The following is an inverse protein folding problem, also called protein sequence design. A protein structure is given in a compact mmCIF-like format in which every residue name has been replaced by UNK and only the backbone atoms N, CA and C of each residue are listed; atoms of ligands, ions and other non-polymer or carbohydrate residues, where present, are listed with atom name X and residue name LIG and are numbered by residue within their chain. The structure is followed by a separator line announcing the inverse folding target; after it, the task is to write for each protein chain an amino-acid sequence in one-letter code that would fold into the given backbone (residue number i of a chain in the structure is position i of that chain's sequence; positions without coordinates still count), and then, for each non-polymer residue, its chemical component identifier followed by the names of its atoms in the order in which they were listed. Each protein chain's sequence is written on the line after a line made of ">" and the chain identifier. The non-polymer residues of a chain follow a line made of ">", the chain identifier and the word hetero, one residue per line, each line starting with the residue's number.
data_IF_650586825740
#
_entry.id   IF_650586825740
#
_cell.length_a   1.000
_cell.length_b   1.000
_cell.length_c   1.000
_cell.angle_alpha   90.00
_cell.angle_beta   90.00
_cell.angle_gamma   90.00
#
_symmetry.space_group_name_H-M   'P 1'
#
loop_
_entity.id
_entity.type
_entity.pdbx_description
1 polymer ?
#
# COMPACT_ATOMS: atom_id res chain seq x y z
N UNK A 1 -8.12 8.48 13.62
CA UNK A 1 -9.27 8.39 14.21
C UNK A 1 -10.30 6.95 13.46
N UNK A 2 -10.33 5.87 14.12
CA UNK A 2 -11.02 4.65 13.28
C UNK A 2 -12.05 4.29 13.88
N UNK A 3 -13.00 4.85 13.15
CA UNK A 3 -14.52 4.88 13.68
C UNK A 3 -15.02 3.21 14.28
N UNK A 4 -14.27 2.05 14.10
CA UNK A 4 -14.95 0.88 14.28
C UNK A 4 -14.30 0.39 15.26
N UNK A 5 -13.40 0.89 16.42
CA UNK A 5 -12.94 0.50 16.78
C UNK A 5 -12.69 1.26 18.20
N UNK A 6 -12.93 0.39 19.60
CA UNK A 6 -12.72 1.42 20.81
C UNK A 6 -11.15 1.27 21.05
N UNK A 7 -10.47 2.13 20.76
CA UNK A 7 -8.91 2.53 20.85
C UNK A 7 -8.84 2.94 21.87
N UNK A 8 -7.78 1.98 22.56
CA UNK A 8 -7.04 2.39 24.03
C UNK A 8 -5.81 3.53 23.43
N UNK A 9 -5.45 4.72 23.63
CA UNK A 9 -4.26 5.84 23.04
C UNK A 9 -3.78 5.84 23.82
N UNK A 10 -1.92 5.28 23.65
CA UNK A 10 -1.14 5.76 24.64
C UNK A 10 0.18 6.26 23.74
N UNK A 11 0.89 7.42 24.23
CA UNK A 11 2.41 7.86 23.96
C UNK A 11 3.17 7.38 25.46
N UNK A 12 3.88 6.58 24.82
CA UNK A 12 5.34 5.99 26.03
C UNK A 12 6.28 6.54 25.53
N UNK A 13 7.41 6.92 27.10
CA UNK A 13 8.28 7.53 27.02
C UNK A 13 9.21 6.76 28.04
N UNK A 14 10.42 6.47 27.47
CA UNK A 14 11.51 6.10 28.49
C UNK A 14 11.24 4.57 28.45
N UNK A 15 11.13 4.53 30.05
CA UNK A 15 10.66 2.70 30.11
C UNK A 15 9.55 2.49 30.10
N UNK A 16 9.04 1.69 29.08
CA UNK A 16 7.76 1.24 28.88
C UNK A 16 6.99 0.14 29.68
N UNK A 17 6.28 0.35 30.24
CA UNK A 17 5.37 -0.95 31.43
C UNK A 17 4.78 -1.41 30.76
N UNK A 18 4.82 -2.79 30.22
CA UNK A 18 3.69 -3.46 29.41
C UNK A 18 2.87 -4.04 29.78
N UNK A 19 2.51 -3.86 31.32
CA UNK A 19 1.45 -4.86 32.23
C UNK A 19 0.70 -3.13 32.58
N UNK A 20 0.88 -2.19 32.88
CA UNK A 20 0.30 -1.11 32.41
C UNK A 20 -1.18 -0.58 31.66
N UNK A 21 -0.09 -0.71 30.28
CA UNK A 21 -0.71 -0.96 29.13
C UNK A 21 -2.00 -1.86 29.09
N UNK A 22 -1.80 -3.30 29.50
CA UNK A 22 -2.96 -4.47 29.32
C UNK A 22 -3.48 -4.15 30.80
N UNK A 23 -3.50 -3.47 31.66
CA UNK A 23 -4.80 -3.30 32.83
C UNK A 23 -4.93 -2.54 32.12
N UNK A 24 -5.00 -1.32 31.54
CA UNK A 24 -5.90 -0.11 31.17
C UNK A 24 -6.39 -0.35 29.85
N UNK A 25 -5.67 -1.46 28.97
CA UNK A 25 -7.20 -2.25 28.25
C UNK A 25 -8.00 -2.73 28.67
N UNK A 26 -7.45 -3.90 29.56
CA UNK A 26 -8.86 -4.67 30.24
C UNK A 26 -9.62 -3.92 31.07
N UNK A 27 -9.46 -2.83 31.90
CA UNK A 27 -10.28 -2.05 32.38
C UNK A 27 -11.01 -0.88 31.89
N UNK A 28 -10.55 -0.42 30.39
CA UNK A 28 -11.16 0.27 30.04
C UNK A 28 -12.51 -0.30 28.76
N UNK A 29 -12.38 -1.66 28.59
CA UNK A 29 -12.66 -2.98 28.00
C UNK A 29 -12.53 -2.24 26.23
N UNK A 30 -11.40 -2.11 25.98
CA UNK A 30 -11.00 -1.75 24.45
C UNK A 30 -10.52 -2.76 23.83
N UNK A 31 -10.81 -2.60 22.26
CA UNK A 31 -10.76 -4.02 21.15
C UNK A 31 -9.61 -3.36 20.42
N UNK A 32 -9.22 -2.13 20.42
CA UNK A 32 -8.03 -1.26 19.89
C UNK A 32 -7.14 -1.17 20.68
N UNK A 33 -5.79 -1.24 20.15
CA UNK A 33 -4.18 -0.21 20.74
C UNK A 33 -3.48 0.45 19.41
N UNK A 34 -3.65 1.91 19.87
CA UNK A 34 -2.63 3.19 19.50
C UNK A 34 -1.66 3.35 20.28
N UNK A 35 -0.60 2.88 20.28
CA UNK A 35 0.78 2.64 20.84
C UNK A 35 2.04 3.75 20.23
N UNK A 36 1.99 5.18 20.74
CA UNK A 36 3.04 5.84 20.02
C UNK A 36 4.35 5.86 20.93
N UNK A 37 5.32 5.35 20.36
CA UNK A 37 6.56 5.53 21.21
C UNK A 37 7.41 6.87 21.09
N UNK A 38 8.44 7.46 21.89
CA UNK A 38 8.44 8.76 22.03
C UNK A 38 10.18 8.03 21.12
N UNK A 39 10.88 9.41 20.85
CA UNK A 39 12.36 9.40 20.16
C UNK A 39 12.80 8.79 21.02
N UNK A 40 13.85 7.70 21.20
CA UNK A 40 14.54 7.11 22.12
C UNK A 40 13.92 5.87 22.92
N UNK A 41 12.92 5.87 23.13
CA UNK A 41 12.37 4.45 23.93
C UNK A 41 11.99 3.76 23.00
N UNK A 42 11.85 2.70 22.99
CA UNK A 42 11.95 0.64 22.20
C UNK A 42 11.28 0.33 23.08
N UNK A 43 10.48 -0.61 22.88
CA UNK A 43 10.04 -2.00 22.68
C UNK A 43 11.40 -2.92 22.35
N UNK A 44 11.29 -4.27 23.53
CA UNK A 44 11.95 -5.31 22.76
C UNK A 44 11.03 -6.20 21.74
N UNK A 45 10.10 -6.57 22.56
CA UNK A 45 8.94 -7.29 21.93
C UNK A 45 7.70 -7.02 21.46
N UNK A 46 6.59 -7.44 21.46
CA UNK A 46 5.35 -7.39 21.38
C UNK A 46 4.24 -8.65 22.24
N UNK A 47 5.18 -9.59 22.88
CA UNK A 47 4.68 -11.07 23.45
C UNK A 47 3.53 -10.29 24.56
N UNK A 48 3.11 -9.05 25.08
CA UNK A 48 1.87 -8.71 26.12
C UNK A 48 0.85 -8.82 25.08
N UNK A 49 1.02 -8.82 24.18
CA UNK A 49 -0.46 -8.86 23.20
C UNK A 49 -1.36 -10.18 23.63
N UNK A 50 -0.48 -11.45 23.77
CA UNK A 50 -1.36 -12.84 24.16
C UNK A 50 -1.66 -12.55 25.32
N UNK A 51 -2.02 -11.01 25.91
CA UNK A 51 -2.59 -10.83 27.35
C UNK A 51 -4.04 -9.74 26.98
N UNK A 52 -3.86 -9.66 25.75
CA UNK A 52 -5.15 -8.44 25.18
C UNK A 52 -6.47 -9.49 23.97
N UNK A 53 -6.82 -10.69 24.65
CA UNK A 53 -7.35 -11.52 23.65
C UNK A 53 -8.57 -11.19 22.82
N UNK A 54 -9.12 -9.70 23.04
CA UNK A 54 -10.31 -9.14 22.19
C UNK A 54 -9.41 -8.27 21.33
N UNK A 55 -7.92 -8.05 21.06
CA UNK A 55 -7.93 -6.76 20.17
C UNK A 55 -8.26 -7.24 18.33
N UNK A 56 -8.78 -6.44 18.53
CA UNK A 56 -9.33 -6.39 16.92
C UNK A 56 -8.06 -5.45 15.70
N UNK A 57 -8.18 -4.04 16.57
CA UNK A 57 -6.73 -3.36 15.67
C UNK A 57 -5.64 -2.83 16.48
N UNK A 58 -4.52 -2.45 15.80
CA UNK A 58 -2.88 -2.61 16.47
C UNK A 58 -2.75 -1.82 15.53
N UNK A 59 -1.72 -0.54 16.27
CA UNK A 59 -0.96 0.06 15.64
C UNK A 59 0.34 0.83 16.52
N UNK A 60 1.05 0.35 15.82
CA UNK A 60 2.30 0.63 16.52
C UNK A 60 3.62 1.51 15.85
N UNK A 61 3.50 2.41 17.14
CA UNK A 61 4.61 4.09 16.17
C UNK A 61 6.19 3.80 16.89
N UNK A 62 6.85 3.97 16.19
CA UNK A 62 8.68 3.88 17.35
C UNK A 62 9.28 2.50 17.22
N UNK A 63 10.06 2.77 17.96
CA UNK A 63 10.49 1.04 17.89
C UNK A 63 11.03 -0.07 18.20
N UNK A 64 10.23 -0.91 17.82
CA UNK A 64 10.21 -2.16 18.31
C UNK A 64 11.08 -3.15 17.30
N UNK A 65 12.17 -3.75 18.62
CA UNK A 65 12.92 -4.56 17.94
C UNK A 65 12.40 -6.09 17.40
N UNK A 66 11.64 -7.06 18.00
CA UNK A 66 10.81 -7.82 17.32
C UNK A 66 9.44 -7.73 17.31
N UNK A 67 8.80 -7.39 16.64
CA UNK A 67 7.22 -7.08 16.14
C UNK A 67 6.61 -8.30 15.77
N UNK A 68 7.17 -9.45 15.92
CA UNK A 68 6.55 -10.75 15.41
C UNK A 68 5.58 -11.12 15.81
N UNK A 69 5.21 -11.22 16.81
CA UNK A 69 4.00 -11.59 17.99
C UNK A 69 2.59 -11.05 17.05
N UNK A 70 2.47 -9.60 16.97
CA UNK A 70 1.55 -9.04 16.20
C UNK A 70 1.04 -9.79 15.13
N UNK A 71 1.76 -10.31 14.31
CA UNK A 71 1.07 -11.27 12.81
C UNK A 71 -0.15 -12.27 13.61
N UNK A 72 0.21 -12.55 14.92
CA UNK A 72 -0.13 -13.84 15.12
C UNK A 72 -1.48 -13.81 15.89
N UNK A 73 -1.59 -12.51 16.44
CA UNK A 73 -2.62 -12.39 17.49
C UNK A 73 -3.69 -12.54 17.00
N UNK A 74 -4.36 -13.66 17.26
CA UNK A 74 -5.77 -14.40 17.11
C UNK A 74 -6.87 -13.04 17.27
N UNK A 75 -8.19 -13.22 15.97
CA UNK A 75 -9.21 -12.27 16.51
C UNK A 75 -8.59 -10.62 16.07
N UNK A 76 -7.20 -10.65 15.52
CA UNK A 76 -6.75 -9.33 14.99
C UNK A 76 -7.41 -9.20 13.54
N UNK A 77 -7.62 -8.19 13.26
CA UNK A 77 -8.43 -7.48 12.02
C UNK A 77 -7.63 -6.22 11.17
N UNK A 78 -7.26 -5.42 11.64
CA UNK A 78 -5.98 -4.41 11.59
C UNK A 78 -4.81 -4.81 11.94
N UNK A 79 -3.44 -4.45 11.39
CA UNK A 79 -2.59 -4.24 12.03
C UNK A 79 -1.80 -3.98 11.53
N UNK A 80 -0.55 -2.09 11.65
CA UNK A 80 -0.17 -1.22 11.19
C UNK A 80 1.06 -1.27 12.46
N UNK A 81 2.50 -1.38 11.69
CA UNK A 81 3.20 -1.54 11.93
C UNK A 81 4.22 -0.53 11.53
N UNK A 82 4.48 0.88 12.40
CA UNK A 82 5.39 1.65 11.69
C UNK A 82 6.72 1.86 12.76
N UNK A 83 7.17 0.17 13.02
CA UNK A 83 8.19 -0.09 14.09
C UNK A 83 9.75 0.46 13.89
N UNK A 84 10.15 0.19 12.28
CA UNK A 84 11.24 -0.14 11.94
C UNK A 84 11.66 -1.78 12.13
N UNK A 85 10.64 -2.58 12.01
CA UNK A 85 10.73 -3.98 12.59
C UNK A 85 11.56 -4.71 11.31
N UNK A 86 12.57 -5.29 11.51
CA UNK A 86 12.84 -6.35 10.32
C UNK A 86 12.61 -7.27 10.53
N UNK A 87 11.86 -8.17 12.01
CA UNK A 87 11.44 -9.41 11.80
C UNK A 87 10.96 -9.51 10.97
N UNK A 88 11.11 -11.00 9.88
CA UNK A 88 10.19 -12.00 9.54
C UNK A 88 8.80 -12.14 9.79
N UNK A 89 8.27 -11.63 8.39
CA UNK A 89 6.14 -12.18 9.00
C UNK A 89 6.66 -13.56 9.43
N UNK A 90 6.24 -14.19 10.43
CA UNK A 90 6.07 -15.49 10.42
C UNK A 90 5.20 -16.18 9.92
N UNK A 91 5.46 -17.23 9.28
CA UNK A 91 4.64 -18.87 8.52
C UNK A 91 2.98 -19.13 9.12
N UNK A 92 2.96 -18.10 10.15
CA UNK A 92 1.51 -18.62 11.24
C UNK A 92 0.29 -18.17 10.30
N UNK A 93 -0.80 -18.76 10.69
CA UNK A 93 -1.94 -18.21 10.15
C UNK A 93 -2.22 -17.80 10.75
N UNK A 94 -2.74 -15.90 10.01
CA UNK A 94 -4.25 -15.36 10.98
C UNK A 94 -5.07 -15.23 9.99
N UNK A 95 -6.25 -15.54 9.88
CA UNK A 95 -7.33 -16.11 9.11
C UNK A 95 -8.07 -14.69 9.51
N UNK A 96 -8.33 -13.95 10.72
CA UNK A 96 -8.76 -12.74 10.69
C UNK A 96 -8.55 -11.46 9.68
N UNK A 97 -7.22 -11.96 9.91
CA UNK A 97 -6.45 -9.93 9.38
C UNK A 97 -6.58 -9.85 8.20
N UNK A 98 -7.52 -8.71 8.40
CA UNK A 98 -7.62 -8.18 6.87
C UNK A 98 -6.98 -6.95 6.14
N UNK A 99 -6.50 -6.12 7.02
CA UNK A 99 -5.76 -4.67 6.80
C UNK A 99 -4.31 -5.08 7.56
N UNK A 100 -3.42 -5.13 6.65
CA UNK A 100 -2.23 -5.11 6.83
C UNK A 100 -0.84 -3.67 6.47
N UNK A 101 -0.78 -3.34 7.32
CA UNK A 101 0.82 -2.09 7.08
C UNK A 101 1.74 -2.10 7.57
N UNK A 102 3.05 -1.98 7.02
CA UNK A 102 4.40 -1.80 7.69
C UNK A 102 5.29 -1.42 7.16
N UNK A 103 6.69 -0.88 7.84
CA UNK A 103 7.60 -0.55 7.17
C UNK A 103 8.90 -2.03 6.54
N UNK A 104 8.83 -1.96 4.96
CA UNK A 104 9.38 -2.62 4.52
C UNK A 104 10.82 -3.61 5.11
N UNK A 105 10.08 -4.83 4.73
CA UNK A 105 11.72 -5.69 5.24
C UNK A 105 11.89 -6.92 4.57
N UNK A 106 12.02 -6.18 3.26
CA UNK A 106 12.98 -7.01 1.73
C UNK A 106 12.56 -8.52 1.63
N UNK A 107 13.42 -9.06 1.55
CA UNK A 107 12.79 -10.58 1.06
C UNK A 107 12.40 -11.18 2.44
N UNK A 108 11.99 -10.67 3.54
CA UNK A 108 11.33 -11.37 4.64
C UNK A 108 9.91 -11.25 5.06
N UNK A 109 9.10 -10.73 4.03
CA UNK A 109 7.67 -10.61 3.65
C UNK A 109 7.31 -11.87 3.27
N UNK A 110 6.22 -13.11 4.01
CA UNK A 110 5.46 -14.07 3.47
C UNK A 110 4.41 -13.82 3.76
N UNK A 111 3.41 -13.82 2.87
CA UNK A 111 1.70 -13.27 2.84
C UNK A 111 0.97 -14.11 2.72
N UNK A 112 1.17 -15.96 2.79
CA UNK A 112 0.82 -16.85 2.77
C UNK A 112 -0.35 -16.96 3.40
N UNK A 113 0.19 -16.45 4.78
CA UNK A 113 -1.00 -16.86 6.51
C UNK A 113 -1.71 -16.55 6.27
N UNK A 114 -1.86 -15.11 5.40
CA UNK A 114 -3.17 -14.13 5.48
C UNK A 114 -4.28 -14.29 4.49
N UNK A 115 -5.31 -15.51 4.48
CA UNK A 115 -5.69 -15.50 3.37
C UNK A 115 -6.92 -14.99 3.30
N UNK A 116 -7.43 -13.78 4.13
CA UNK A 116 -8.50 -12.74 4.21
C UNK A 116 -8.18 -11.09 4.04
N UNK A 117 -6.27 -11.03 3.88
CA UNK A 117 -5.72 -9.70 3.55
C UNK A 117 -6.54 -9.13 2.22
N UNK A 118 -7.20 -8.08 2.54
CA UNK A 118 -7.65 -7.34 1.64
C UNK A 118 -6.99 -5.72 1.46
N UNK A 119 -6.63 -5.22 2.29
CA UNK A 119 -5.77 -3.94 2.14
C UNK A 119 -3.99 -4.69 2.71
N UNK A 120 -3.48 -3.78 1.71
CA UNK A 120 -1.71 -3.85 1.96
C UNK A 120 -1.22 -2.62 1.70
N UNK A 121 -0.15 -2.14 2.61
CA UNK A 121 0.65 -0.78 3.12
C UNK A 121 2.04 -1.50 3.15
N UNK A 122 2.98 -0.50 2.38
CA UNK A 122 4.18 -1.14 2.92
C UNK A 122 5.15 -0.08 2.42
N UNK A 123 5.96 0.72 3.20
CA UNK A 123 6.40 1.75 3.37
C UNK A 123 7.69 1.77 3.34
N UNK A 124 8.37 2.80 3.26
CA UNK A 124 10.15 2.33 2.82
C UNK A 124 10.33 1.68 1.96
N UNK A 125 10.35 1.04 0.61
CA UNK A 125 10.06 0.07 0.11
C UNK A 125 11.37 0.19 -0.74
N UNK A 126 12.42 -0.69 -0.83
CA UNK A 126 13.44 -0.63 -1.44
C UNK A 126 13.40 -1.43 -2.28
N UNK A 127 11.66 -2.41 -2.50
CA UNK A 127 11.92 -3.48 -3.66
C UNK A 127 11.40 -3.26 -5.09
N UNK A 128 12.20 -3.86 -5.98
CA UNK A 128 12.06 -3.99 -7.78
C UNK A 128 11.44 -4.57 -8.27
N UNK A 129 10.41 -5.49 -7.64
CA UNK A 129 9.17 -6.72 -7.67
C UNK A 129 8.53 -6.62 -7.05
N UNK A 130 7.07 -7.47 -7.32
CA UNK A 130 5.76 -7.81 -6.38
C UNK A 130 5.81 -8.85 -6.20
N UNK A 131 6.55 -10.11 -6.68
CA UNK A 131 6.27 -11.34 -6.87
C UNK A 131 5.88 -12.10 -5.58
N UNK A 132 6.33 -11.46 -4.60
CA UNK A 132 5.59 -11.49 -3.27
C UNK A 132 4.03 -11.76 -3.05
N UNK A 133 3.20 -10.49 -3.98
CA UNK A 133 1.76 -10.64 -3.68
C UNK A 133 1.34 -11.83 -4.94
N UNK A 134 2.17 -13.07 -5.25
CA UNK A 134 1.57 -13.91 -5.95
C UNK A 134 0.18 -15.05 -5.56
N UNK A 135 0.11 -14.86 -4.35
CA UNK A 135 -0.78 -15.90 -3.89
C UNK A 135 -2.00 -14.76 -2.79
N UNK A 136 -1.77 -13.51 -2.56
CA UNK A 136 -2.34 -12.80 -1.95
C UNK A 136 -3.75 -12.18 -3.12
N UNK A 137 -4.49 -13.03 -3.48
CA UNK A 137 -5.58 -12.92 -4.18
C UNK A 137 -6.96 -12.11 -3.86
N UNK A 138 -7.02 -11.95 -2.76
CA UNK A 138 -8.35 -11.72 -2.28
C UNK A 138 -7.55 -9.66 -2.07
N UNK A 139 -6.83 -9.79 -2.51
CA UNK A 139 -6.05 -7.59 -2.18
C UNK A 139 -6.82 -7.13 -3.19
N UNK A 140 -7.70 -6.06 -2.35
CA UNK A 140 -8.88 -4.88 -3.16
C UNK A 140 -7.74 -3.84 -3.15
N UNK A 141 -7.05 -3.50 -2.03
CA UNK A 141 -6.39 -2.38 -2.12
C UNK A 141 -4.90 -2.71 -1.98
N UNK A 142 -3.87 -1.90 -2.85
CA UNK A 142 -2.55 -2.32 -2.44
C UNK A 142 -1.77 -0.37 -2.50
N UNK A 143 -1.04 -0.31 -1.78
CA UNK A 143 -0.34 0.68 -1.70
C UNK A 143 1.12 0.42 -1.15
N UNK A 144 1.67 1.43 -1.67
CA UNK A 144 3.66 1.06 -1.64
C UNK A 144 4.22 2.54 -1.63
N UNK A 145 4.94 3.17 -1.09
CA UNK A 145 5.46 4.02 -1.01
C UNK A 145 7.14 3.35 -1.14
N UNK A 146 7.83 3.63 -1.94
CA UNK A 146 9.12 3.81 -2.11
C UNK A 146 10.47 4.82 -1.61
N UNK A 147 11.67 4.41 -2.63
CA UNK A 147 12.65 5.74 -2.35
C UNK A 147 13.10 6.06 -3.09
N UNK A 148 12.66 6.16 -4.58
CA UNK A 148 13.21 6.78 -5.82
C UNK A 148 13.63 5.46 -7.03
N UNK A 149 13.42 3.95 -6.64
CA UNK A 149 13.15 3.10 -7.77
C UNK A 149 12.41 3.01 -8.68
N UNK A 150 13.30 2.02 -9.64
CA UNK A 150 12.19 1.59 -10.81
C UNK A 150 11.63 0.30 -10.13
N UNK A 151 10.27 -0.15 -10.28
CA UNK A 151 9.59 -1.29 -9.93
C UNK A 151 9.17 -1.94 -11.04
N UNK A 152 9.34 -3.60 -11.22
CA UNK A 152 8.36 -4.22 -11.72
C UNK A 152 7.13 -4.72 -11.00
N UNK A 153 6.06 -4.39 -11.69
CA UNK A 153 4.59 -4.67 -11.23
C UNK A 153 4.46 -6.10 -11.10
N UNK A 154 5.27 -7.06 -11.69
CA UNK A 154 5.30 -8.37 -11.71
C UNK A 154 4.58 -8.72 -10.74
N UNK A 155 3.25 -9.94 -10.49
CA UNK A 155 2.87 -10.48 -9.40
C UNK A 155 1.26 -9.73 -9.29
N UNK A 156 1.18 -8.24 -8.94
CA UNK A 156 -0.32 -7.76 -9.31
C UNK A 156 -1.02 -8.93 -10.27
N UNK A 157 -0.63 -9.12 -11.39
CA UNK A 157 -1.42 -9.60 -11.91
C UNK A 157 -2.57 -10.68 -11.67
N UNK A 158 -2.11 -11.26 -10.79
CA UNK A 158 -2.64 -12.13 -9.74
C UNK A 158 -3.73 -11.82 -8.58
N UNK A 159 -3.64 -10.48 -8.39
CA UNK A 159 -4.61 -9.65 -7.15
C UNK A 159 -6.00 -9.37 -8.31
N UNK A 160 -6.19 -10.29 -9.06
CA UNK A 160 -7.67 -10.06 -9.87
C UNK A 160 -9.15 -9.01 -8.90
N UNK A 161 -9.27 -9.09 -7.72
CA UNK A 161 -9.73 -8.08 -6.97
C UNK A 161 -9.37 -6.94 -6.49
N UNK A 162 -7.84 -6.53 -6.91
CA UNK A 162 -7.41 -4.98 -7.04
C UNK A 162 -8.56 -4.13 -7.60
N UNK A 163 -8.56 -3.16 -6.49
CA UNK A 163 -9.62 -1.93 -7.27
C UNK A 163 -9.13 -0.49 -7.19
N UNK A 164 -7.86 -0.41 -6.18
CA UNK A 164 -7.05 0.49 -5.94
C UNK A 164 -5.77 0.61 -5.52
N UNK A 165 -4.90 1.32 -6.47
CA UNK A 165 -3.18 0.99 -6.50
C UNK A 165 -2.71 2.14 -6.44
N UNK A 166 -2.30 2.13 -4.85
CA UNK A 166 -1.32 3.45 -5.18
C UNK A 166 -0.04 2.83 -5.31
N UNK A 167 1.33 3.42 -5.97
CA UNK A 167 2.20 3.19 -5.87
C UNK A 167 3.25 5.07 -6.25
N UNK A 168 3.93 5.09 -4.50
CA UNK A 168 4.51 6.08 -4.35
C UNK A 168 5.66 6.22 -4.22
N UNK A 169 6.47 7.42 -4.40
CA UNK A 169 8.05 7.33 -4.82
C UNK A 169 8.36 6.50 -5.81
N UNK A 170 7.77 5.92 -6.82
CA UNK A 170 8.43 4.82 -7.62
C UNK A 170 7.98 4.87 -8.97
N UNK A 171 8.78 4.55 -9.80
CA UNK A 171 8.28 4.73 -11.15
C UNK A 171 8.35 2.92 -11.67
N UNK A 172 7.25 2.64 -12.15
CA UNK A 172 6.65 1.66 -12.65
C UNK A 172 7.84 1.26 -13.79
N UNK A 173 8.11 0.20 -13.96
CA UNK A 173 8.91 -0.17 -15.26
C UNK A 173 7.89 -0.53 -16.26
N UNK A 174 6.84 -1.06 -16.27
CA UNK A 174 5.84 -1.57 -17.58
C UNK A 174 4.36 -1.48 -16.65
N UNK A 175 2.96 -1.22 -17.37
CA UNK A 175 1.85 -1.20 -17.26
C UNK A 175 1.53 -3.07 -17.40
N UNK A 176 2.22 -3.78 -18.07
CA UNK A 176 1.59 -5.03 -18.56
C UNK A 176 0.66 -5.81 -17.21
N UNK A 177 1.70 -5.59 -16.28
CA UNK A 177 1.09 -6.43 -15.05
C UNK A 177 -0.55 -5.89 -14.65
N UNK A 178 -1.02 -5.15 -15.08
CA UNK A 178 -2.58 -4.48 -15.08
C UNK A 178 -3.23 -4.46 -15.60
N UNK A 179 -2.85 -5.39 -16.82
CA UNK A 179 -3.80 -4.85 -18.06
C UNK A 179 -4.81 -6.01 -17.90
N UNK A 180 -5.06 -7.28 -17.19
CA UNK A 180 -6.17 -8.33 -16.48
C UNK A 180 -7.07 -7.49 -15.27
N UNK A 181 -6.47 -6.30 -14.54
CA UNK A 181 -7.21 -6.22 -13.08
C UNK A 181 -8.60 -5.02 -13.54
N UNK A 182 -9.62 -6.38 -13.90
CA UNK A 182 -11.03 -5.44 -14.07
C UNK A 182 -11.72 -4.82 -13.75
N UNK A 183 -10.96 -5.04 -12.12
CA UNK A 183 -11.95 -4.86 -11.04
C UNK A 183 -11.20 -3.52 -10.94
N UNK A 184 -10.24 -2.92 -11.32
CA UNK A 184 -9.29 -1.79 -10.63
C UNK A 184 -9.94 -0.27 -11.34
N UNK A 185 -10.59 0.45 -10.54
CA UNK A 185 -11.07 1.44 -10.39
C UNK A 185 -10.22 3.25 -10.40
N UNK A 186 -9.23 2.96 -9.67
CA UNK A 186 -8.12 4.00 -9.21
C UNK A 186 -6.44 3.33 -9.11
N UNK A 187 -5.76 3.67 -10.22
CA UNK A 187 -4.48 3.67 -10.38
C UNK A 187 -3.59 5.17 -10.39
N UNK A 188 -3.18 4.61 -9.35
CA UNK A 188 -1.83 6.12 -9.42
C UNK A 188 -0.63 5.98 -8.88
N UNK A 189 0.25 6.44 -9.61
CA UNK A 189 1.64 6.22 -10.13
C UNK A 189 2.18 7.36 -9.88
N UNK A 190 2.74 7.62 -8.95
CA UNK A 190 3.60 9.12 -8.72
C UNK A 190 4.95 8.60 -8.00
N UNK A 191 5.51 8.50 -9.36
CA UNK A 191 7.65 8.89 -9.69
C UNK A 191 7.66 9.64 -8.39
N UNK A 192 9.03 8.64 -7.38
CA UNK A 192 10.09 9.28 -6.86
C UNK A 192 11.39 9.70 -7.73
N UNK A 193 11.71 10.36 -7.31
CA UNK A 193 13.47 10.96 -7.81
C UNK A 193 13.98 11.34 -8.96
N UNK A 194 14.96 10.99 -9.18
CA UNK A 194 15.77 11.56 -10.87
C UNK A 194 16.33 10.73 -11.76
N UNK A 195 15.68 9.66 -11.32
CA UNK A 195 15.92 8.45 -12.20
C UNK A 195 15.50 8.62 -13.49
N UNK A 196 15.62 7.97 -14.74
CA UNK A 196 15.06 7.72 -16.18
C UNK A 196 15.36 5.98 -15.72
N UNK A 197 13.34 5.88 -16.68
CA UNK A 197 13.33 5.00 -17.40
C UNK A 197 13.86 4.48 -17.99
N UNK A 198 14.14 3.17 -19.14
CA UNK A 198 14.99 2.69 -19.99
C UNK A 198 13.34 2.83 -21.08
N UNK A 199 12.55 2.17 -20.80
CA UNK A 199 11.33 2.53 -21.94
C UNK A 199 10.10 3.09 -21.34
N UNK A 200 9.39 4.21 -22.56
CA UNK A 200 7.98 4.71 -21.99
C UNK A 200 7.02 3.83 -21.57
N UNK A 201 6.04 3.90 -20.81
CA UNK A 201 5.11 3.27 -20.04
C UNK A 201 4.13 3.72 -21.49
N UNK A 202 3.47 2.85 -21.92
CA UNK A 202 2.12 2.63 -22.70
C UNK A 202 1.00 2.07 -22.29
N UNK A 203 -0.02 3.22 -22.32
CA UNK A 203 -1.21 3.05 -22.26
C UNK A 203 -1.90 2.25 -22.68
N UNK A 204 -1.31 1.30 -24.25
CA UNK A 204 -2.59 0.24 -24.36
C UNK A 204 -2.56 -1.13 -23.64
N UNK A 205 -1.14 -1.43 -22.53
CA UNK A 205 -1.16 -1.96 -21.54
C UNK A 205 -2.24 -2.40 -20.62
N UNK A 206 -2.91 -0.59 -20.49
CA UNK A 206 -4.56 -0.38 -19.45
C UNK A 206 -5.38 -0.45 -20.38
N UNK A 207 -5.62 -0.64 -21.75
CA UNK A 207 -6.63 0.50 -22.40
C UNK A 207 -8.01 -0.57 -22.44
N UNK A 208 -7.42 -1.87 -22.07
CA UNK A 208 -8.75 -2.83 -21.76
C UNK A 208 -9.31 -2.89 -20.41
N UNK A 209 -9.08 -1.66 -19.32
CA UNK A 209 -9.63 -1.65 -18.15
C UNK A 209 -10.84 -0.57 -18.15
N UNK A 210 -11.88 -1.36 -19.03
CA UNK A 210 -13.20 -0.40 -19.14
C UNK A 210 -13.78 0.11 -17.82
N UNK A 211 -13.52 -0.65 -16.96
CA UNK A 211 -14.01 0.18 -15.59
C UNK A 211 -12.89 1.38 -14.56
N UNK A 212 -11.85 1.82 -15.31
CA UNK A 212 -10.80 2.62 -14.62
C UNK A 212 -11.39 3.59 -14.46
N UNK A 213 -12.00 4.23 -13.42
CA UNK A 213 -11.99 6.11 -13.01
C UNK A 213 -11.14 6.88 -13.01
N UNK A 214 -10.22 6.37 -12.52
CA UNK A 214 -8.53 7.57 -12.09
C UNK A 214 -7.56 6.52 -12.60
N UNK A 215 -6.78 7.36 -13.65
CA UNK A 215 -5.29 7.29 -13.45
C UNK A 215 -4.50 8.39 -13.78
N UNK A 216 -4.20 7.96 -12.62
CA UNK A 216 -2.62 9.28 -12.50
C UNK A 216 -1.51 8.32 -12.43
N UNK A 217 -0.74 9.73 -13.60
CA UNK A 217 1.03 9.53 -13.52
C UNK A 217 1.60 10.56 -13.19
N UNK A 218 1.78 10.68 -12.00
CA UNK A 218 2.75 11.74 -11.93
C UNK A 218 4.34 11.64 -11.73
N UNK A 219 5.18 12.65 -12.51
CA UNK A 219 6.27 11.92 -12.28
C UNK A 219 6.82 10.87 -12.93
N UNK A 220 6.07 10.52 -13.72
CA UNK A 220 6.53 9.24 -14.22
C UNK A 220 7.28 8.47 -15.47
N UNK A 221 8.29 9.57 -15.57
CA UNK A 221 9.02 9.60 -16.54
C UNK A 221 8.34 10.04 -18.31
N UNK A 222 8.84 9.11 -18.93
CA UNK A 222 8.22 8.97 -20.33
C UNK A 222 6.76 8.23 -20.69
N UNK A 223 6.06 8.85 -21.38
CA UNK A 223 4.59 7.91 -21.74
C UNK A 223 4.58 8.16 -23.51
N UNK A 224 4.44 6.66 -24.25
CA UNK A 224 4.46 6.84 -24.82
C UNK A 224 3.26 7.65 -25.81
N UNK A 225 2.12 7.18 -25.81
CA UNK A 225 0.92 8.07 -26.43
C UNK A 225 -0.31 7.89 -25.39
N UNK A 226 -0.88 9.14 -25.58
CA UNK A 226 -2.42 8.96 -24.66
C UNK A 226 -3.67 8.86 -25.59
N UNK A 227 -3.12 8.66 -26.68
CA UNK A 227 -4.02 8.14 -27.14
C UNK A 227 -5.35 6.77 -27.11
N UNK A 228 -4.26 6.01 -26.61
CA UNK A 228 -5.11 4.70 -25.84
C UNK A 228 -6.36 5.05 -24.50
N UNK A 229 -6.07 6.36 -24.24
CA UNK A 229 -7.27 6.60 -22.79
C UNK A 229 -8.26 7.03 -23.61
N UNK A 230 -8.56 7.91 -24.49
CA UNK A 230 -9.85 8.04 -25.38
C UNK A 230 -10.80 7.34 -25.33
N UNK A 231 -10.05 5.77 -25.69
CA UNK A 231 -11.32 5.18 -25.68
C UNK A 231 -12.06 4.58 -24.67
N UNK A 232 -10.87 4.78 -23.21
CA UNK A 232 -11.44 4.42 -21.96
C UNK A 232 -12.59 5.06 -21.10
N UNK A 233 -13.62 4.40 -21.70
CA UNK A 233 -15.27 5.27 -21.53
C UNK A 233 -15.67 5.74 -19.99
N UNK A 234 -14.92 4.95 -18.81
CA UNK A 234 -15.36 5.03 -17.68
C UNK A 234 -14.30 6.31 -16.63
N UNK A 235 -13.46 6.57 -17.31
CA UNK A 235 -12.38 7.61 -16.78
C UNK A 235 -13.04 8.90 -16.34
N UNK A 236 -13.19 9.64 -15.14
CA UNK A 236 -13.54 10.80 -14.51
C UNK A 236 -12.53 11.48 -14.30
N UNK A 237 -10.88 10.95 -13.87
CA UNK A 237 -9.75 12.10 -13.48
C UNK A 237 -8.69 11.05 -14.47
N UNK A 238 -8.39 12.26 -15.43
CA UNK A 238 -7.04 11.61 -15.79
C UNK A 238 -5.79 12.89 -15.35
N UNK A 239 -4.66 12.13 -15.24
CA UNK A 239 -3.24 13.08 -14.23
C UNK A 239 -2.27 12.69 -15.10
N UNK A 240 -1.46 13.76 -15.79
CA UNK A 240 -0.22 13.05 -16.24
C UNK A 240 1.09 14.02 -15.91
N UNK A 241 0.98 14.86 -14.69
CA UNK A 241 1.69 16.00 -14.53
C UNK A 241 3.11 15.16 -14.45
N UNK A 242 4.30 16.13 -15.30
CA UNK A 242 5.48 15.75 -14.82
C UNK A 242 5.77 14.42 -15.89
N UNK A 243 5.23 14.09 -16.86
CA UNK A 243 5.30 13.04 -17.39
C UNK A 243 6.07 13.72 -19.22
N UNK A 244 6.47 12.88 -19.77
CA UNK A 244 6.54 13.34 -21.56
C UNK A 244 6.27 12.38 -22.13
N UNK A 245 5.30 12.97 -23.23
CA UNK A 245 4.41 11.80 -24.33
C UNK A 245 5.36 12.02 -25.45
N UNK A 246 5.97 10.68 -25.47
CA UNK A 246 7.22 10.55 -26.50
C UNK A 246 6.29 10.85 -28.06
N UNK A 247 4.98 10.14 -27.83
CA UNK A 247 4.20 10.72 -29.33
C UNK A 247 3.99 12.00 -29.91
N UNK A 248 4.37 12.94 -28.78
CA UNK A 248 3.71 14.47 -29.52
C UNK A 248 2.54 15.01 -29.49
N UNK A 249 1.17 13.16 -28.75
CA UNK A 249 0.13 13.53 -29.04
C UNK A 249 -0.65 14.39 -28.02
N UNK A 250 0.29 14.76 -26.90
CA UNK A 250 -0.67 15.49 -25.85
C UNK A 250 -2.05 16.53 -25.97
N UNK A 251 -1.55 16.73 -27.28
CA UNK A 251 -2.53 18.01 -27.40
C UNK A 251 -4.54 16.74 -27.78
N UNK A 252 -4.07 15.31 -27.44
CA UNK A 252 -5.36 14.58 -27.40
C UNK A 252 -6.33 14.70 -26.04
N UNK A 253 -5.20 15.20 -25.26
CA UNK A 253 -6.00 15.25 -23.80
C UNK A 253 -7.04 16.47 -23.83
N UNK A 254 -7.42 17.59 -24.87
CA UNK A 254 -8.43 18.42 -25.37
C UNK A 254 -9.34 17.64 -25.64
N UNK A 255 -9.56 16.76 -26.17
CA UNK A 255 -10.33 15.64 -26.89
C UNK A 255 -11.21 14.78 -25.72
N UNK A 256 -10.88 14.68 -24.37
CA UNK A 256 -11.65 14.75 -23.44
C UNK A 256 -12.91 15.75 -22.94
N UNK A 257 -14.08 14.74 -23.09
CA UNK A 257 -15.46 15.39 -22.63
C UNK A 257 -15.34 16.32 -21.28
N UNK A 258 -15.77 17.55 -20.87
CA UNK A 258 -16.02 17.93 -19.79
C UNK A 258 -16.31 16.90 -18.67
N UNK A 259 -16.95 16.44 -18.59
CA UNK A 259 -17.43 14.91 -17.51
C UNK A 259 -16.06 14.35 -16.99
N UNK A 260 -14.53 14.95 -17.83
CA UNK A 260 -13.78 14.16 -17.12
C UNK A 260 -12.53 15.23 -16.71
N UNK A 261 -11.81 15.52 -15.38
CA UNK A 261 -10.82 16.45 -15.03
C UNK A 261 -9.44 15.66 -15.65
N UNK A 262 -8.89 16.56 -16.75
CA UNK A 262 -7.60 16.60 -16.91
C UNK A 262 -6.72 17.31 -16.63
N UNK A 263 -5.53 16.87 -16.31
CA UNK A 263 -4.39 17.42 -16.07
C UNK A 263 -2.73 16.70 -17.00
N UNK A 264 -3.10 18.07 -17.79
CA UNK A 264 -1.59 17.30 -18.43
C UNK A 264 -0.68 17.30 -18.14
N UNK A 265 0.78 16.86 -18.92
CA UNK A 265 2.49 17.42 -18.68
C UNK A 265 2.68 18.20 -18.33
N UNK A 266 2.49 19.49 -18.43
CA UNK A 266 3.08 20.71 -17.69
C UNK A 266 2.00 21.14 -16.96
N UNK A 267 0.90 20.95 -16.49
CA UNK A 267 -0.46 21.03 -15.50
C UNK A 267 0.04 21.05 -14.11
#
# INVERSE_FOLDING_TARGET
>A
MRADYDVLNLQADGQIDENEIVEQYRSGRFNGLFLRLSRGSRLRNLDFLARMPRIEYLEIEGRVVDDSAAFQVPGLRELVLLTKGEAAIPRGRNSSLSVLAFDDRGDRIDLEGFPSLTGLTIWSSLRRDLDFLGDVTELASFKLEGTGQILDLSGLDRCRKLYELEIVETRAKSLVPLGQLKRLRRCWLVGGGRLVQAEPLDFNDVSGLSGLEELRVTYGGEVRSVAPLLGMSSLRDVRLRGTTVVAGDSILLDEFPDSVTVVGPDG
#
